data_IF_547916688093
#
_entry.id   IF_547916688093
#
_cell.length_a   1.000
_cell.length_b   1.000
_cell.length_c   1.000
_cell.angle_alpha   90.00
_cell.angle_beta   90.00
_cell.angle_gamma   90.00
#
_symmetry.space_group_name_H-M   'P 1'
#
loop_
_entity.id
_entity.type
_entity.pdbx_description
1 polymer ?
#
# COMPACT_ATOMS: atom_id res chain seq x y z
N UNK A 1 3.51 -27.24 -8.00
CA UNK A 1 1.88 -26.59 -7.16
C UNK A 1 2.42 -25.57 -7.63
N UNK A 2 0.50 -25.17 -8.07
CA UNK A 2 0.42 -23.74 -9.03
C UNK A 2 -0.16 -22.78 -7.96
N UNK A 3 0.25 -23.10 -6.90
CA UNK A 3 -0.01 -22.05 -5.94
C UNK A 3 0.97 -21.48 -5.08
N UNK A 4 0.97 -19.99 -4.61
CA UNK A 4 2.28 -19.87 -4.16
C UNK A 4 1.56 -18.11 -2.96
N UNK A 5 2.19 -18.18 -1.85
CA UNK A 5 1.96 -17.21 -0.89
C UNK A 5 2.94 -16.18 -1.16
N UNK A 6 2.25 -14.89 -0.89
CA UNK A 6 3.41 -13.92 -1.00
C UNK A 6 3.00 -12.60 0.26
N UNK A 7 3.57 -12.65 0.93
CA UNK A 7 3.65 -11.35 1.59
C UNK A 7 4.34 -10.24 2.13
N UNK A 8 3.97 -9.11 1.62
CA UNK A 8 4.37 -7.84 1.12
C UNK A 8 4.52 -6.99 2.23
N UNK A 9 5.37 -6.78 2.80
CA UNK A 9 5.72 -5.58 4.04
C UNK A 9 6.15 -4.52 3.73
N UNK A 10 5.69 -2.84 4.35
CA UNK A 10 6.28 -1.94 3.66
C UNK A 10 6.41 -1.08 5.32
N UNK A 11 7.41 -0.63 5.67
CA UNK A 11 7.87 0.23 6.87
C UNK A 11 8.38 1.57 6.49
N UNK A 12 7.53 3.05 6.40
CA UNK A 12 8.30 4.03 5.98
C UNK A 12 8.81 4.93 7.42
N UNK A 13 9.62 4.92 8.11
CA UNK A 13 9.73 5.80 9.57
C UNK A 13 10.23 7.33 9.02
N UNK A 14 9.56 7.95 8.08
CA UNK A 14 10.35 9.07 7.54
C UNK A 14 9.62 10.41 7.96
N UNK A 15 10.26 10.56 9.12
CA UNK A 15 10.02 11.54 10.02
C UNK A 15 10.74 12.52 10.10
N UNK A 16 10.04 13.73 8.92
CA UNK A 16 10.89 15.02 8.69
C UNK A 16 10.86 15.87 9.74
N UNK A 17 11.74 16.36 10.49
CA UNK A 17 11.64 17.49 11.86
C UNK A 17 11.64 18.51 11.15
N UNK A 18 11.36 19.59 10.19
CA UNK A 18 10.98 20.65 9.78
C UNK A 18 10.81 21.77 10.75
N UNK A 19 12.04 22.58 10.59
CA UNK A 19 11.93 23.95 11.37
C UNK A 19 10.70 24.61 11.51
N UNK A 20 10.21 24.96 12.35
CA UNK A 20 8.84 25.76 13.07
C UNK A 20 8.10 25.74 11.91
N UNK A 21 6.72 24.98 11.73
CA UNK A 21 5.81 24.82 11.48
C UNK A 21 5.53 23.80 10.05
N UNK A 22 6.41 23.22 9.32
CA UNK A 22 6.31 21.94 9.01
C UNK A 22 6.88 20.88 9.17
N UNK A 23 5.52 20.58 9.86
CA UNK A 23 5.81 19.00 10.37
C UNK A 23 5.41 17.69 9.52
N UNK A 24 6.33 17.28 7.97
CA UNK A 24 6.51 16.97 7.71
C UNK A 24 6.39 15.66 7.82
N UNK A 25 5.57 14.69 8.18
CA UNK A 25 4.97 13.31 9.09
C UNK A 25 4.94 12.29 7.94
N UNK A 26 5.03 11.50 7.59
CA UNK A 26 4.91 9.98 6.84
C UNK A 26 5.59 8.76 7.13
N UNK A 27 4.81 8.64 8.47
CA UNK A 27 5.02 7.63 8.99
C UNK A 27 3.80 6.45 8.42
N UNK A 28 4.18 5.21 7.47
CA UNK A 28 3.16 4.01 7.26
C UNK A 28 3.73 3.06 7.73
N UNK A 29 2.77 1.90 8.20
CA UNK A 29 3.03 0.42 7.85
C UNK A 29 1.77 -0.04 6.64
N UNK A 30 2.55 -1.12 6.01
CA UNK A 30 1.73 -2.00 5.49
C UNK A 30 2.12 -2.98 5.11
N UNK A 31 0.89 -3.98 5.00
CA UNK A 31 0.92 -5.59 5.59
C UNK A 31 0.02 -6.09 3.80
N UNK A 32 0.49 -6.75 3.08
CA UNK A 32 -0.48 -6.93 1.68
C UNK A 32 -0.38 -8.75 1.87
N UNK A 33 -0.69 -9.66 2.65
CA UNK A 33 -0.81 -10.97 1.79
C UNK A 33 -1.86 -11.57 0.70
N UNK A 34 -0.86 -12.18 0.11
CA UNK A 34 -1.49 -12.55 -1.42
C UNK A 34 -1.69 -13.60 -1.85
N UNK A 35 -2.38 -14.20 -2.21
CA UNK A 35 -2.67 -15.67 -2.46
C UNK A 35 -2.59 -15.69 -3.88
N UNK A 36 -1.87 -16.55 -4.81
CA UNK A 36 -1.24 -16.74 -5.90
C UNK A 36 -1.35 -17.99 -6.71
N UNK A 37 -2.41 -17.88 -8.03
CA UNK A 37 -2.55 -18.70 -8.66
C UNK A 37 -1.61 -18.75 -9.88
N UNK A 38 -0.98 -19.77 -10.27
CA UNK A 38 -0.18 -19.92 -11.58
C UNK A 38 -0.92 -20.79 -12.93
N UNK A 39 -1.01 -20.68 -13.93
CA UNK A 39 -1.49 -21.52 -14.66
C UNK A 39 -0.85 -21.95 -15.79
N UNK A 40 0.86 -21.82 -15.10
CA UNK A 40 1.51 -22.67 -15.60
C UNK A 40 2.72 -23.44 -14.79
N UNK A 41 3.66 -22.88 -14.07
CA UNK A 41 4.64 -23.21 -13.31
C UNK A 41 5.18 -22.02 -12.35
N UNK A 42 5.17 -22.45 -11.36
CA UNK A 42 4.96 -21.57 -9.90
C UNK A 42 6.88 -21.04 -10.41
N UNK A 43 6.20 -19.55 -10.51
CA UNK A 43 7.68 -18.21 -11.18
C UNK A 43 7.59 -17.86 -12.60
N UNK A 44 6.70 -19.08 -13.29
CA UNK A 44 6.84 -18.78 -14.60
C UNK A 44 5.52 -18.64 -15.53
N UNK A 45 5.50 -17.17 -16.36
CA UNK A 45 4.10 -17.59 -16.85
C UNK A 45 3.32 -16.21 -16.31
N UNK A 46 1.96 -16.51 -17.18
CA UNK A 46 0.39 -15.76 -15.91
C UNK A 46 0.35 -16.36 -14.38
N UNK A 47 0.15 -15.30 -13.80
CA UNK A 47 -1.03 -15.92 -12.71
C UNK A 47 -1.68 -14.55 -12.13
N UNK A 48 -2.91 -15.09 -11.64
CA UNK A 48 -3.60 -14.49 -10.50
C UNK A 48 -3.52 -14.70 -9.38
N UNK A 49 -3.79 -13.30 -8.92
CA UNK A 49 -4.00 -13.18 -7.17
C UNK A 49 -5.18 -12.47 -6.62
N UNK A 50 -5.33 -13.29 -5.21
CA UNK A 50 -6.33 -12.40 -4.60
C UNK A 50 -5.56 -11.74 -3.27
N UNK A 51 -5.40 -10.54 -2.65
CA UNK A 51 -4.24 -10.16 -2.44
C UNK A 51 -5.19 -9.40 -0.97
N UNK A 52 -5.04 -9.14 -0.03
CA UNK A 52 -5.46 -8.15 1.19
C UNK A 52 -4.71 -7.39 1.30
N UNK A 53 -5.06 -6.04 1.85
CA UNK A 53 -3.90 -5.10 2.59
C UNK A 53 -4.17 -4.18 3.97
N UNK A 54 -3.64 -4.37 4.82
CA UNK A 54 -4.08 -3.60 5.96
C UNK A 54 -2.61 -2.67 6.26
N UNK A 55 -3.46 -1.31 6.48
CA UNK A 55 -2.39 -0.35 6.67
C UNK A 55 -2.80 0.37 7.82
N UNK A 56 -1.98 1.27 8.34
CA UNK A 56 -2.00 2.14 9.13
C UNK A 56 -0.91 3.39 8.59
N UNK A 57 -1.30 4.69 8.97
CA UNK A 57 -0.82 5.77 8.45
C UNK A 57 -0.79 7.05 9.37
N UNK A 58 0.00 7.72 8.90
CA UNK A 58 -0.06 8.95 10.12
C UNK A 58 0.77 9.85 9.25
N UNK A 59 -0.33 11.02 8.31
CA UNK A 59 0.35 11.92 7.17
C UNK A 59 0.07 12.99 7.55
N UNK A 60 0.51 14.04 7.44
CA UNK A 60 0.98 15.58 7.98
C UNK A 60 1.58 15.83 6.93
N UNK A 61 0.64 17.35 6.42
CA UNK A 61 1.24 18.56 5.47
C UNK A 61 1.09 18.19 3.80
N UNK A 62 1.24 17.04 3.43
CA UNK A 62 1.27 16.45 2.16
C UNK A 62 -0.10 16.62 1.38
N UNK A 63 -0.16 17.06 0.20
CA UNK A 63 -1.37 17.34 -0.89
C UNK A 63 -0.79 15.53 -1.57
N UNK A 64 -1.63 14.86 -1.12
CA UNK A 64 -1.57 14.04 -2.23
C UNK A 64 -2.72 13.53 -3.14
N UNK A 65 -2.66 12.97 -4.20
CA UNK A 65 -3.95 12.79 -5.34
C UNK A 65 -5.28 13.70 -4.60
N UNK A 66 -5.09 15.15 -4.35
CA UNK A 66 -6.27 15.65 -4.36
C UNK A 66 -7.00 15.60 -3.06
N UNK A 67 -6.90 14.30 -2.35
CA UNK A 67 -7.53 13.70 -1.46
C UNK A 67 -7.72 14.21 0.03
N UNK A 68 -6.39 14.42 0.01
CA UNK A 68 -5.47 14.83 1.38
C UNK A 68 -5.68 16.66 1.13
N UNK A 69 -5.89 17.37 2.30
CA UNK A 69 -5.91 18.92 2.02
C UNK A 69 -4.54 19.21 3.01
N UNK A 70 -3.27 20.21 2.41
CA UNK A 70 -2.23 20.41 3.23
C UNK A 70 -2.67 21.13 4.74
N UNK A 71 -3.66 21.57 4.85
CA UNK A 71 -3.80 22.12 6.58
C UNK A 71 -4.57 21.02 7.23
N UNK A 72 -4.08 19.89 7.15
CA UNK A 72 -5.07 18.73 8.31
C UNK A 72 -4.09 17.34 8.28
N UNK A 73 -4.26 17.61 9.29
CA UNK A 73 -3.51 15.45 9.88
C UNK A 73 -4.15 14.93 9.74
N UNK A 74 -4.29 14.04 9.00
CA UNK A 74 -4.73 12.65 9.16
C UNK A 74 -4.02 11.53 9.32
N UNK A 75 -4.72 10.39 10.36
CA UNK A 75 -4.14 9.48 11.31
C UNK A 75 -5.33 8.73 11.10
N UNK A 76 -5.11 7.57 10.71
CA UNK A 76 -5.94 6.53 10.68
C UNK A 76 -5.49 5.10 9.93
N UNK A 77 -6.13 4.06 10.02
CA UNK A 77 -6.30 2.90 9.19
C UNK A 77 -6.59 2.49 8.35
N UNK A 78 -6.51 1.30 6.89
CA UNK A 78 -6.95 1.08 5.99
C UNK A 78 -6.83 -0.27 5.88
N UNK A 79 -7.62 -1.03 5.24
CA UNK A 79 -8.26 -2.62 5.38
C UNK A 79 -8.71 -2.41 4.02
N UNK A 80 -8.15 -3.37 3.01
CA UNK A 80 -8.85 -3.65 1.62
C UNK A 80 -8.92 -5.15 1.01
N UNK A 81 -9.06 -5.66 0.30
CA UNK A 81 -8.58 -6.91 -0.86
C UNK A 81 -9.23 -6.73 -2.33
N UNK A 82 -8.39 -6.54 -3.31
CA UNK A 82 -8.19 -6.79 -4.43
C UNK A 82 -7.87 -8.20 -5.27
N UNK A 83 -7.65 -7.75 -6.35
CA UNK A 83 -7.02 -9.19 -7.06
C UNK A 83 -6.22 -8.49 -8.18
N UNK A 84 -5.06 -9.47 -8.09
CA UNK A 84 -3.67 -8.98 -9.01
C UNK A 84 -4.06 -9.93 -10.39
N UNK A 85 -3.32 -9.32 -11.16
CA UNK A 85 -2.96 -10.01 -12.32
C UNK A 85 -1.89 -9.78 -13.08
N UNK A 86 -0.83 -10.60 -13.20
CA UNK A 86 0.56 -10.34 -13.53
C UNK A 86 1.58 -11.76 -14.34
N UNK A 87 2.37 -10.46 -14.94
CA UNK A 87 3.58 -12.34 -15.66
C UNK A 87 4.62 -12.17 -15.54
N UNK A 88 5.09 -13.21 -14.97
CA UNK A 88 6.70 -13.19 -14.48
C UNK A 88 7.86 -14.12 -15.86
N UNK A 89 8.41 -13.70 -16.40
CA UNK A 89 9.77 -14.27 -17.12
C UNK A 89 10.82 -14.82 -16.53
N UNK A 90 10.88 -15.93 -16.00
CA UNK A 90 12.07 -16.30 -16.09
C UNK A 90 13.43 -16.18 -16.71
N UNK A 91 14.20 -15.35 -16.58
CA UNK A 91 15.74 -14.78 -17.69
C UNK A 91 16.38 -16.24 -17.59
N UNK A 92 16.91 -16.86 -16.17
CA UNK A 92 17.51 -17.40 -16.23
C UNK A 92 17.45 -18.84 -14.61
N UNK A 93 18.03 -19.56 -14.51
CA UNK A 93 17.56 -20.50 -13.67
C UNK A 93 17.46 -20.20 -12.24
N UNK A 94 17.89 -18.97 -11.42
CA UNK A 94 17.30 -18.62 -10.14
C UNK A 94 16.75 -17.36 -10.49
N UNK A 95 17.05 -16.52 -11.61
CA UNK A 95 16.35 -15.05 -11.43
C UNK A 95 15.10 -14.99 -12.42
N UNK A 96 14.36 -14.57 -12.15
CA UNK A 96 12.85 -13.83 -12.49
C UNK A 96 12.26 -12.28 -12.67
N UNK A 97 12.02 -11.88 -13.78
CA UNK A 97 11.35 -10.70 -13.68
C UNK A 97 9.72 -10.71 -13.44
N UNK A 98 9.28 -10.54 -13.10
CA UNK A 98 7.79 -10.34 -12.27
C UNK A 98 7.16 -8.82 -12.69
N UNK A 99 5.93 -8.47 -13.75
CA UNK A 99 5.31 -7.48 -13.71
C UNK A 99 3.48 -8.04 -13.02
N UNK A 100 3.12 -6.91 -12.28
CA UNK A 100 1.63 -7.21 -11.91
C UNK A 100 1.39 -5.74 -11.69
N UNK A 101 -0.24 -6.04 -11.89
CA UNK A 101 -1.27 -5.18 -11.71
C UNK A 101 -2.36 -4.95 -10.67
N UNK A 102 -2.66 -5.04 -10.00
CA UNK A 102 -3.85 -5.29 -8.84
C UNK A 102 -4.54 -4.24 -8.61
N UNK A 103 -5.92 -4.75 -8.42
CA UNK A 103 -7.28 -3.40 -8.54
C UNK A 103 -7.98 -3.92 -7.05
N UNK A 104 -9.00 -3.24 -6.93
CA UNK A 104 -9.41 -3.87 -5.24
C UNK A 104 -10.00 -2.45 -4.99
N UNK A 105 -11.02 -2.98 -3.74
CA UNK A 105 -11.60 -1.84 -2.61
C UNK A 105 -10.69 -1.62 -1.52
N UNK A 106 -10.23 -0.20 -1.28
CA UNK A 106 -9.71 -0.23 0.48
C UNK A 106 -10.47 0.97 0.78
N UNK A 107 -10.97 0.36 2.52
CA UNK A 107 -11.83 1.08 3.02
C UNK A 107 -10.54 1.82 4.20
N UNK A 108 -11.04 3.23 4.03
CA UNK A 108 -10.05 3.93 4.76
C UNK A 108 -10.83 4.56 5.99
N UNK A 109 -10.76 4.47 7.62
CA UNK A 109 -10.89 5.24 8.20
C UNK A 109 -9.77 5.75 8.95
N UNK A 110 -10.70 7.61 8.92
CA UNK A 110 -8.81 8.07 8.96
C UNK A 110 -9.90 9.61 10.36
N UNK A 111 -8.97 10.34 11.34
CA UNK A 111 -9.26 11.33 12.10
C UNK A 111 -8.37 12.35 11.03
N UNK A 112 -9.43 13.46 11.37
CA UNK A 112 -9.63 14.79 10.22
C UNK A 112 -8.96 15.75 11.68
N UNK A 113 -7.94 16.23 11.55
CA UNK A 113 -7.79 16.73 12.40
C UNK A 113 -7.24 18.57 12.33
N UNK A 114 -7.50 19.42 12.41
CA UNK A 114 -7.17 21.15 11.90
C UNK A 114 -6.00 21.24 12.34
N UNK A 115 -4.51 21.66 11.88
CA UNK A 115 -3.50 22.15 12.48
C UNK A 115 -3.86 23.77 12.88
N UNK A 116 -4.91 24.33 12.82
CA UNK A 116 -4.76 26.00 12.70
C UNK A 116 -4.93 26.08 14.56
N UNK A 117 -5.69 25.00 15.26
CA UNK A 117 -6.15 25.22 16.40
C UNK A 117 -5.34 24.37 17.59
N UNK A 118 -4.56 25.15 18.44
CA UNK A 118 -3.96 24.39 19.41
C UNK A 118 -4.40 24.14 20.12
N UNK A 119 -5.60 24.47 21.03
CA UNK A 119 -6.01 24.18 21.85
C UNK A 119 -7.19 23.37 21.77
N UNK A 120 -7.70 23.58 20.78
CA UNK A 120 -9.80 22.50 20.71
C UNK A 120 -9.92 22.28 19.72
N UNK A 121 -8.77 21.64 19.16
CA UNK A 121 -9.14 20.83 17.42
C UNK A 121 -10.25 19.98 17.67
N UNK A 122 -11.29 20.19 17.01
CA UNK A 122 -12.59 19.09 17.08
C UNK A 122 -11.98 18.11 15.81
N UNK A 123 -11.16 16.70 16.44
CA UNK A 123 -11.09 15.70 15.22
C UNK A 123 -12.88 15.29 14.50
N UNK A 124 -12.71 15.46 13.62
CA UNK A 124 -13.95 14.80 12.49
C UNK A 124 -13.54 13.43 12.23
N UNK A 125 -14.24 12.37 12.50
CA UNK A 125 -13.77 10.87 12.33
C UNK A 125 -14.49 11.13 10.72
N UNK A 126 -13.95 10.63 9.46
CA UNK A 126 -14.27 10.51 8.12
C UNK A 126 -13.68 9.08 7.91
N UNK A 127 -14.78 8.68 6.89
CA UNK A 127 -14.66 7.08 6.58
C UNK A 127 -14.76 7.47 4.78
N UNK A 128 -14.04 6.84 4.24
CA UNK A 128 -13.57 6.59 2.90
C UNK A 128 -13.63 5.27 2.78
N UNK A 129 -14.21 5.23 1.59
CA UNK A 129 -13.85 3.67 0.57
C UNK A 129 -13.44 3.93 -1.17
N UNK A 130 -12.12 3.61 -1.43
CA UNK A 130 -11.79 3.69 -2.54
C UNK A 130 -11.67 2.42 -3.40
N UNK A 131 -12.09 2.90 -4.64
CA UNK A 131 -11.85 1.49 -5.29
C UNK A 131 -11.10 2.03 -6.68
N UNK A 132 -9.78 0.94 -7.37
CA UNK A 132 -9.00 1.36 -8.06
C UNK A 132 -7.87 0.56 -8.05
N UNK A 133 -6.89 1.26 -8.68
CA UNK A 133 -5.67 0.14 -8.45
C UNK A 133 -5.02 0.10 -7.41
N UNK A 134 -4.49 -0.90 -6.39
CA UNK A 134 -4.07 -1.23 -4.94
C UNK A 134 -2.64 -1.49 -4.87
N UNK A 135 -2.14 -1.92 -6.04
CA UNK A 135 -0.87 -2.73 -6.42
C UNK A 135 -0.71 -2.82 -7.85
N UNK A 136 0.70 -1.97 -8.37
CA UNK A 136 1.24 -1.44 -9.04
C UNK A 136 2.81 -2.01 -9.13
N UNK A 137 3.31 -3.05 -9.99
CA UNK A 137 5.19 -2.97 -9.20
C UNK A 137 5.79 -3.85 -10.92
N UNK A 138 7.13 -3.95 -10.77
CA UNK A 138 8.04 -4.90 -11.25
C UNK A 138 8.78 -5.44 -10.32
N UNK A 139 8.62 -6.80 -10.30
CA UNK A 139 9.79 -7.59 -9.23
C UNK A 139 11.01 -8.37 -9.41
N UNK A 140 12.50 -7.75 -9.22
CA UNK A 140 13.23 -9.05 -9.29
C UNK A 140 13.04 -10.27 -8.81
N UNK A 141 13.03 -11.88 -8.73
CA UNK A 141 13.49 -12.86 -7.98
C UNK A 141 14.24 -13.56 -8.19
N UNK A 142 14.62 -13.69 -7.11
CA UNK A 142 15.90 -14.94 -6.83
C UNK A 142 15.44 -15.92 -6.09
N UNK A 143 15.27 -16.89 -7.10
CA UNK A 143 14.93 -18.36 -6.18
C UNK A 143 16.49 -18.95 -5.64
N UNK A 144 16.25 -19.32 -4.41
CA UNK A 144 16.97 -20.15 -3.43
C UNK A 144 16.34 -21.13 -3.44
N UNK A 145 17.33 -22.26 -4.36
CA UNK A 145 17.83 -23.82 -4.26
C UNK A 145 17.97 -24.68 -3.18
#
# INVERSE_FOLDING_TARGET
PKMSLNITGGYNPWNREGKKGDNDKWVHWMVQPELRYWFCETTNGHFIGIHGIATKYNIGGHKLFNIFDKDYRYEGWGVGAGFTYGYSWLISKRWAIEAFLGVGIVHLDFDKTDNRDWCCGESQHSTKTFFGPTKIGISLIYNIK
#
